data_IF_197467906871
#
_entry.id   IF_197467906871
#
_cell.length_a   1.000
_cell.length_b   1.000
_cell.length_c   1.000
_cell.angle_alpha   90.00
_cell.angle_beta   90.00
_cell.angle_gamma   90.00
#
_symmetry.space_group_name_H-M   'P 1'
#
loop_
_entity.id
_entity.type
_entity.pdbx_description
1 polymer ?
#
# COMPACT_ATOMS: atom_id res chain seq x y z
N UNK A 1 -5.66 3.54 -8.45
CA UNK A 1 -4.17 3.64 -8.86
C UNK A 1 -3.62 4.89 -9.27
N UNK A 2 -4.24 5.89 -9.94
CA UNK A 2 -3.79 7.36 -9.34
C UNK A 2 -3.80 8.40 -8.02
N UNK A 3 -4.63 7.72 -7.32
CA UNK A 3 -4.89 8.20 -5.70
C UNK A 3 -3.43 7.38 -4.96
N UNK A 4 -3.26 6.57 -5.54
CA UNK A 4 -1.89 5.63 -4.45
C UNK A 4 -0.84 6.61 -4.56
N UNK A 5 -0.27 6.85 -5.98
CA UNK A 5 0.71 7.56 -6.14
C UNK A 5 0.71 8.61 -5.87
N UNK A 6 -0.26 9.73 -6.05
CA UNK A 6 -0.87 10.52 -5.52
C UNK A 6 -0.69 10.45 -3.77
N UNK A 7 -0.62 9.34 -3.16
CA UNK A 7 -0.53 9.37 -1.62
C UNK A 7 1.24 9.23 -1.20
N UNK A 8 1.48 8.24 -2.07
CA UNK A 8 2.71 7.66 -1.88
C UNK A 8 3.78 8.97 -2.22
N UNK A 9 3.31 9.84 -3.15
CA UNK A 9 4.44 11.01 -3.15
C UNK A 9 3.94 12.06 -2.03
N UNK A 10 3.07 11.85 -1.09
CA UNK A 10 2.56 13.04 -0.37
C UNK A 10 3.31 12.57 1.01
N UNK A 11 3.32 11.31 1.14
CA UNK A 11 3.70 10.45 2.49
C UNK A 11 5.18 10.50 2.55
N UNK A 12 5.86 10.14 1.44
CA UNK A 12 6.97 10.01 1.31
C UNK A 12 7.48 10.99 -0.12
N UNK A 13 8.12 11.99 -0.09
CA UNK A 13 8.27 12.63 -1.62
C UNK A 13 9.52 11.93 -1.90
N UNK A 14 10.80 10.99 -1.41
CA UNK A 14 11.88 10.68 -2.13
C UNK A 14 11.58 9.58 -2.75
N UNK A 15 10.62 8.76 -2.26
CA UNK A 15 10.20 7.55 -2.54
C UNK A 15 9.27 7.60 -3.61
N UNK A 16 8.43 8.44 -3.66
CA UNK A 16 7.54 8.78 -4.98
C UNK A 16 7.99 9.74 -6.08
N UNK A 17 9.55 10.40 -5.72
CA UNK A 17 10.34 10.55 -6.88
C UNK A 17 11.10 9.66 -7.49
N UNK A 18 11.62 8.68 -6.72
CA UNK A 18 12.27 7.91 -7.23
C UNK A 18 11.27 6.86 -8.21
N UNK A 19 10.28 6.76 -7.99
CA UNK A 19 9.39 5.63 -8.87
C UNK A 19 8.62 6.49 -9.83
N UNK A 20 8.50 7.97 -9.54
CA UNK A 20 8.27 8.53 -10.90
C UNK A 20 9.34 8.85 -11.99
N UNK A 21 10.78 8.99 -11.35
CA UNK A 21 12.06 8.98 -11.91
C UNK A 21 12.17 7.29 -13.26
N UNK A 22 11.84 6.18 -12.05
CA UNK A 22 12.12 4.68 -12.72
C UNK A 22 11.02 4.71 -13.68
N UNK A 23 9.92 5.24 -13.59
CA UNK A 23 8.93 5.28 -14.40
C UNK A 23 7.90 4.01 -13.52
N UNK A 24 8.02 3.69 -12.79
CA UNK A 24 7.22 2.63 -12.08
C UNK A 24 5.77 2.92 -11.27
N UNK A 25 4.70 2.56 -12.25
CA UNK A 25 3.58 3.41 -12.26
C UNK A 25 3.04 1.94 -11.01
N UNK A 26 1.67 2.50 -10.14
CA UNK A 26 1.08 1.42 -9.21
C UNK A 26 0.13 0.85 -10.23
N UNK A 27 0.21 0.65 -10.96
CA UNK A 27 -0.63 0.28 -12.10
C UNK A 27 0.29 -1.53 -12.56
N UNK A 28 1.34 -1.27 -12.68
CA UNK A 28 2.11 -2.79 -12.53
C UNK A 28 2.02 -3.87 -11.50
N UNK A 29 1.67 -3.20 -10.40
CA UNK A 29 1.37 -3.82 -9.22
C UNK A 29 0.04 -3.77 -8.36
N UNK A 30 -0.24 -2.68 -8.54
CA UNK A 30 -1.58 -2.22 -7.33
C UNK A 30 -2.95 -2.30 -8.54
N UNK A 31 -3.04 -2.70 -9.46
CA UNK A 31 -4.15 -3.30 -10.15
C UNK A 31 -4.79 -4.53 -9.35
N UNK A 32 -3.92 -5.42 -9.75
CA UNK A 32 -3.68 -6.81 -9.41
C UNK A 32 -4.49 -6.47 -7.94
N UNK A 33 -3.73 -6.03 -6.58
CA UNK A 33 -3.63 -5.84 -5.23
C UNK A 33 -5.05 -5.54 -5.00
N UNK A 34 -5.83 -4.72 -5.36
CA UNK A 34 -6.90 -4.01 -5.51
C UNK A 34 -8.36 -4.50 -6.13
N UNK A 35 -8.47 -5.28 -7.16
CA UNK A 35 -9.10 -5.50 -7.89
C UNK A 35 -9.35 -7.42 -7.11
N UNK A 36 -8.30 -7.52 -6.44
CA UNK A 36 -8.03 -8.41 -5.37
C UNK A 36 -7.91 -9.04 -4.60
N UNK A 37 -8.52 -7.25 -3.83
CA UNK A 37 -8.47 -7.18 -2.47
C UNK A 37 -7.44 -7.81 -1.89
N UNK A 38 -6.11 -8.06 -2.11
CA UNK A 38 -5.58 -8.41 -1.26
C UNK A 38 -4.54 -10.15 -1.10
N UNK A 39 -5.99 -10.74 -1.73
CA UNK A 39 -5.85 -11.95 -2.12
C UNK A 39 -4.62 -13.29 -2.48
N UNK A 40 -4.16 -12.23 -2.66
CA UNK A 40 -2.45 -12.92 -3.53
C UNK A 40 -1.14 -13.01 -3.00
N UNK A 41 -1.28 -11.57 -1.88
CA UNK A 41 -0.35 -11.51 -1.23
C UNK A 41 -0.47 -11.91 0.21
N UNK A 42 -1.45 -12.14 0.58
CA UNK A 42 -1.28 -13.02 2.20
C UNK A 42 -2.38 -14.30 2.19
N UNK A 43 -2.31 -15.01 2.91
CA UNK A 43 -2.93 -15.90 3.47
C UNK A 43 -4.34 -15.89 3.66
N UNK A 44 -5.36 -17.18 3.31
CA UNK A 44 -7.11 -16.87 4.21
C UNK A 44 -7.32 -16.19 5.53
N UNK A 45 -6.61 -16.42 6.07
CA UNK A 45 -7.03 -15.88 7.60
C UNK A 45 -6.57 -14.54 7.61
N UNK A 46 -5.32 -14.06 6.95
CA UNK A 46 -5.06 -12.60 7.09
C UNK A 46 -5.60 -11.70 6.48
N UNK A 47 -6.02 -12.48 5.09
CA UNK A 47 -7.21 -11.87 4.06
C UNK A 47 -7.91 -11.39 4.97
N UNK A 48 -9.03 -12.34 5.51
CA UNK A 48 -9.61 -12.40 6.29
C UNK A 48 -10.07 -11.08 7.29
N UNK A 49 -8.86 -10.83 8.43
CA UNK A 49 -8.22 -10.55 9.13
C UNK A 49 -8.17 -8.62 8.35
N UNK A 50 -7.90 -8.55 7.32
CA UNK A 50 -8.17 -7.04 6.33
C UNK A 50 -9.09 -7.09 6.11
N UNK A 51 -9.97 -7.97 5.45
CA UNK A 51 -11.33 -7.58 5.15
C UNK A 51 -12.37 -7.15 6.22
N UNK A 52 -11.94 -7.23 7.55
CA UNK A 52 -12.51 -6.98 8.57
C UNK A 52 -12.34 -5.34 8.77
N UNK A 53 -10.92 -4.80 8.83
CA UNK A 53 -10.80 -3.62 8.52
C UNK A 53 -11.63 -2.52 7.10
N UNK A 54 -11.30 -3.44 6.34
CA UNK A 54 -11.60 -2.90 4.83
C UNK A 54 -13.41 -2.71 4.30
N UNK A 55 -14.55 -3.45 5.45
CA UNK A 55 -15.78 -3.41 4.99
C UNK A 55 -16.43 -2.89 6.07
N UNK A 56 -15.22 -1.97 7.85
CA UNK A 56 -15.68 -1.29 8.17
C UNK A 56 -15.83 -0.13 8.02
N UNK A 57 -14.99 0.04 6.71
CA UNK A 57 -15.12 1.91 6.27
C UNK A 57 -16.45 2.31 5.51
N UNK A 58 -17.17 3.17 5.70
CA UNK A 58 -17.81 3.57 5.09
C UNK A 58 -17.90 4.10 4.04
N UNK A 59 -16.51 4.66 3.45
CA UNK A 59 -15.77 5.08 2.27
C UNK A 59 -15.50 3.64 1.91
N UNK A 60 -15.95 2.42 1.49
CA UNK A 60 -16.45 1.06 1.03
C UNK A 60 -14.19 0.65 0.61
N UNK A 61 -13.80 1.21 -0.22
CA UNK A 61 -12.35 0.96 -0.60
C UNK A 61 -11.33 2.46 -0.51
N UNK A 62 -12.13 3.38 -0.03
CA UNK A 62 -10.64 4.28 0.22
C UNK A 62 -9.77 3.67 0.86
N UNK A 63 -9.81 3.23 2.27
CA UNK A 63 -8.94 2.07 2.96
C UNK A 63 -7.86 1.47 2.63
N UNK A 64 -8.79 0.48 1.52
CA UNK A 64 -7.81 -0.34 0.56
C UNK A 64 -6.61 0.57 0.02
N UNK A 65 -6.94 1.70 -0.59
CA UNK A 65 -5.87 2.77 -1.01
C UNK A 65 -4.48 2.85 -0.10
N UNK A 66 -4.60 3.60 1.16
CA UNK A 66 -4.10 3.46 2.48
C UNK A 66 -2.85 2.41 2.53
N UNK A 67 -4.14 1.03 2.63
CA UNK A 67 -2.91 -0.17 2.65
C UNK A 67 -1.96 -0.70 1.81
N UNK A 68 -2.22 -0.80 0.35
CA UNK A 68 -1.63 -0.10 -0.64
C UNK A 68 -0.40 0.41 -0.53
N UNK A 69 -0.70 2.02 -0.53
CA UNK A 69 0.09 2.96 0.09
C UNK A 69 1.14 2.45 1.04
N UNK A 70 0.79 2.25 2.24
CA UNK A 70 1.12 1.00 3.77
C UNK A 70 2.44 0.09 3.33
N UNK A 71 1.91 -0.82 1.99
CA UNK A 71 3.01 -1.83 1.62
C UNK A 71 3.80 -1.32 1.09
N UNK A 72 3.66 -0.22 -0.25
CA UNK A 72 4.61 -0.05 -0.86
C UNK A 72 5.78 1.09 0.14
N UNK A 73 5.67 1.45 0.96
CA UNK A 73 6.34 2.57 1.66
C UNK A 73 6.98 1.35 3.02
N UNK A 74 6.27 -0.01 3.44
CA UNK A 74 6.94 -0.53 4.11
C UNK A 74 8.35 -1.51 3.55
N UNK A 75 8.55 -1.02 2.28
CA UNK A 75 9.72 -2.03 1.67
C UNK A 75 10.90 -0.82 1.06
N UNK A 76 10.38 0.71 1.61
CA UNK A 76 10.81 1.92 0.95
C UNK A 76 12.05 1.60 0.91
N UNK A 77 12.97 1.26 1.96
CA UNK A 77 14.47 1.22 1.85
C UNK A 77 15.33 0.45 0.44
N UNK A 78 14.69 -0.57 0.81
CA UNK A 78 15.01 -1.44 -0.58
C UNK A 78 14.81 -1.39 -1.81
N UNK A 79 13.21 -0.37 -2.24
CA UNK A 79 13.35 0.21 -3.70
C UNK A 79 14.66 1.06 -3.78
N UNK A 80 14.68 1.96 -2.45
CA UNK A 80 15.40 3.47 -2.92
C UNK A 80 17.00 3.03 -2.57
N UNK A 81 17.75 1.77 -2.00
CA UNK A 81 19.15 1.24 -1.88
C UNK A 81 19.27 0.27 -3.64
N UNK A 82 18.18 -0.10 -4.35
CA UNK A 82 17.95 -0.63 -5.68
C UNK A 82 18.53 0.45 -6.58
N UNK A 83 17.34 0.73 -6.30
CA UNK A 83 17.13 2.43 -7.91
C UNK A 83 17.31 1.61 -9.18
N UNK A 84 16.61 0.41 -9.01
CA UNK A 84 16.58 -0.24 -10.48
C UNK A 84 14.63 -0.35 -10.88
N UNK A 85 14.72 -0.18 -11.98
CA UNK A 85 12.92 -0.10 -12.70
C UNK A 85 12.61 -2.42 -12.48
N UNK A 86 13.09 -2.71 -12.80
CA UNK A 86 13.29 -4.60 -13.23
C UNK A 86 12.79 -4.88 -11.67
N UNK A 87 14.00 -4.70 -10.86
CA UNK A 87 13.83 -4.82 -9.49
C UNK A 87 12.97 -4.46 -8.32
N UNK A 88 12.27 -2.58 -8.68
CA UNK A 88 11.42 -2.34 -8.17
C UNK A 88 9.68 -2.89 -8.72
N UNK A 89 9.93 -3.17 -9.90
CA UNK A 89 8.44 -3.61 -10.31
C UNK A 89 8.69 -5.40 -9.67
N UNK A 90 9.67 -5.76 -9.78
CA UNK A 90 9.76 -7.44 -9.21
C UNK A 90 9.05 -7.81 -7.91
N UNK A 91 10.03 -6.81 -6.86
CA UNK A 91 9.46 -6.34 -5.61
C UNK A 91 7.97 -6.24 -5.24
N UNK A 92 7.78 -5.32 -6.07
CA UNK A 92 6.17 -5.21 -5.23
C UNK A 92 5.33 -6.32 -6.24
N UNK A 93 5.54 -7.12 -7.05
CA UNK A 93 4.73 -8.04 -7.76
C UNK A 93 4.84 -9.04 -6.85
N UNK A 94 5.99 -9.47 -6.05
CA UNK A 94 6.51 -10.50 -5.44
C UNK A 94 6.63 -10.24 -3.64
N UNK A 95 5.15 -9.06 -3.13
CA UNK A 95 5.62 -8.78 -1.99
C UNK A 95 5.27 -10.28 -1.25
N UNK A 96 4.56 -11.14 -1.45
CA UNK A 96 4.62 -12.34 -1.18
C UNK A 96 4.49 -12.20 0.23
N UNK A 97 3.70 -11.61 1.68
CA UNK A 97 3.37 -11.42 2.85
C UNK A 97 4.79 -11.03 3.45
N UNK A 98 6.06 -10.85 3.20
CA UNK A 98 7.09 -10.31 3.59
C UNK A 98 7.38 -9.50 4.70
N UNK A 99 5.86 -8.62 4.84
CA UNK A 99 5.85 -7.79 6.30
C UNK A 99 4.56 -8.57 6.88
N UNK A 100 4.65 -8.44 8.17
CA UNK A 100 3.54 -8.96 9.13
C UNK A 100 2.46 -8.11 8.68
N UNK A 101 1.28 -8.60 8.32
CA UNK A 101 -0.42 -7.98 8.37
C UNK A 101 -0.42 -6.87 9.41
N UNK A 102 0.01 -6.91 10.50
CA UNK A 102 -0.53 -6.52 11.74
C UNK A 102 0.62 -5.08 11.49
N UNK A 103 1.82 -5.08 11.29
CA UNK A 103 2.47 -3.82 10.65
C UNK A 103 1.84 -3.22 9.86
N UNK A 104 1.41 -3.41 8.66
CA UNK A 104 0.85 -2.90 7.48
C UNK A 104 0.00 -2.23 7.73
N UNK A 105 -1.57 -3.23 8.69
CA UNK A 105 -2.51 -1.94 9.20
C UNK A 105 -2.50 -1.16 10.29
N UNK A 106 -1.37 -0.83 11.07
CA UNK A 106 -0.57 -0.04 11.91
C UNK A 106 -0.31 1.06 10.95
N UNK A 107 0.53 0.99 9.98
CA UNK A 107 1.09 1.95 8.71
C UNK A 107 -0.23 3.08 8.43
N UNK A 108 -1.48 1.68 7.42
CA UNK A 108 -2.35 2.18 6.56
C UNK A 108 -2.96 2.79 7.85
N UNK A 109 -3.35 2.63 9.01
CA UNK A 109 -4.12 3.24 9.98
C UNK A 109 -3.40 4.93 10.33
N UNK A 110 -2.18 4.73 10.42
CA UNK A 110 -1.39 5.81 10.74
C UNK A 110 -1.61 7.01 9.75
N UNK A 111 -1.74 6.36 8.55
CA UNK A 111 -1.43 7.55 7.22
C UNK A 111 -3.43 7.61 6.85
N UNK A 112 -3.98 7.08 7.32
CA UNK A 112 -5.36 7.14 6.99
C UNK A 112 -5.87 8.45 7.95
N UNK A 113 -5.56 8.47 9.25
CA UNK A 113 -6.10 9.47 9.97
C UNK A 113 -5.14 10.49 10.20
N UNK A 114 -4.19 10.65 9.76
CA UNK A 114 -3.62 11.60 9.08
C UNK A 114 -4.09 12.64 8.22
N UNK A 115 -4.66 12.20 7.27
CA UNK A 115 -5.80 12.13 6.56
C UNK A 115 -7.29 12.67 6.54
N UNK A 116 -7.79 11.84 7.49
CA UNK A 116 -8.68 12.24 8.37
C UNK A 116 -9.06 12.14 9.83
N UNK A 117 -8.17 13.48 10.35
CA UNK A 117 -8.66 14.22 11.77
C UNK A 117 -9.22 13.90 12.57
N UNK A 118 -10.53 13.66 12.18
CA UNK A 118 -12.27 13.95 12.67
C UNK A 118 -12.97 12.87 12.59
N UNK A 119 -12.42 11.48 12.00
CA UNK A 119 -13.50 10.45 11.92
C UNK A 119 -13.27 9.09 13.06
N UNK A 120 -12.31 9.18 13.33
CA UNK A 120 -12.09 8.33 15.00
C UNK A 120 -12.74 8.33 16.10
N UNK A 121 -13.27 9.68 16.37
CA UNK A 121 -14.07 9.90 17.70
C UNK A 121 -16.00 9.25 17.72
N UNK A 122 -15.81 8.20 17.34
CA UNK A 122 -17.24 7.44 17.82
C UNK A 122 -16.94 6.02 17.69
#
# INVERSE_FOLDING_TARGET
VKEMERLIGNKDPELGRLLQRLRVSPTFYGFRWITLLMTQEFDLPDVMRLWDSLLTDRQRFGFLTYFCAAVVLSIRDELIEHNDFAFCVKALQRFDGRVPLEKLLAGAYDIYEQDHPASTRR
#
